data_IF_218267902208
#
_entry.id   IF_218267902208
#
_cell.length_a   1.000
_cell.length_b   1.000
_cell.length_c   1.000
_cell.angle_alpha   90.00
_cell.angle_beta   90.00
_cell.angle_gamma   90.00
#
_symmetry.space_group_name_H-M   'P 1'
#
loop_
_entity.id
_entity.type
_entity.pdbx_description
1 polymer ?
#
# COMPACT_ATOMS: atom_id res chain seq x y z
N UNK A 1 -19.84 -15.24 2.33
CA UNK A 1 -18.95 -14.10 1.91
C UNK A 1 -18.10 -14.61 3.14
N UNK A 2 -16.36 -15.07 3.28
CA UNK A 2 -15.69 -15.22 4.21
C UNK A 2 -14.78 -13.85 3.99
N UNK A 3 -14.73 -13.37 5.36
CA UNK A 3 -14.47 -11.96 5.88
C UNK A 3 -13.30 -11.93 6.06
N UNK A 4 -12.22 -12.24 5.85
CA UNK A 4 -10.48 -12.38 5.99
C UNK A 4 -10.43 -11.07 7.13
N UNK A 5 -9.45 -10.84 7.94
CA UNK A 5 -9.16 -10.03 8.50
C UNK A 5 -8.36 -9.17 7.79
N UNK A 6 -8.33 -7.98 7.88
CA UNK A 6 -7.86 -6.93 7.17
C UNK A 6 -6.30 -7.08 7.23
N UNK A 7 -5.55 -6.90 6.09
CA UNK A 7 -3.90 -7.17 6.12
C UNK A 7 -3.55 -5.92 6.95
N UNK A 8 -4.25 -4.71 6.60
CA UNK A 8 -3.62 -3.42 7.40
C UNK A 8 -4.56 -3.19 8.59
N UNK A 9 -4.03 -2.70 9.24
CA UNK A 9 -4.95 -2.38 10.49
C UNK A 9 -4.38 -0.80 11.04
N UNK A 10 -4.74 0.58 11.53
CA UNK A 10 -5.00 1.68 11.74
C UNK A 10 -3.48 1.67 12.81
N UNK A 11 -3.49 0.42 13.58
CA UNK A 11 -2.08 0.29 14.74
C UNK A 11 -0.64 0.12 14.08
N UNK A 12 -0.96 -0.93 13.20
CA UNK A 12 0.27 -1.29 12.38
C UNK A 12 0.77 -0.61 11.29
N UNK A 13 -0.55 0.40 10.32
CA UNK A 13 0.00 1.00 9.54
C UNK A 13 1.01 1.45 9.41
N UNK A 14 1.39 2.54 10.39
CA UNK A 14 2.49 3.42 10.47
C UNK A 14 4.07 2.59 10.77
N UNK A 15 4.27 1.26 10.56
CA UNK A 15 4.92 0.20 10.62
C UNK A 15 5.96 0.38 8.99
N UNK A 16 5.03 0.50 8.42
CA UNK A 16 5.20 0.24 6.88
C UNK A 16 5.59 2.01 6.02
N UNK A 17 5.35 2.96 7.00
CA UNK A 17 6.07 4.30 6.82
C UNK A 17 7.64 4.40 6.52
N UNK A 18 7.75 5.08 5.09
CA UNK A 18 9.33 4.80 3.98
C UNK A 18 9.97 3.50 3.60
N UNK A 19 8.89 2.62 3.25
CA UNK A 19 9.45 1.11 3.37
C UNK A 19 9.15 1.24 1.72
N UNK A 20 9.51 0.36 1.42
CA UNK A 20 8.86 -0.52 -0.35
C UNK A 20 7.73 -1.66 0.33
N UNK A 21 7.02 -1.62 -0.31
CA UNK A 21 6.08 -3.10 -0.40
C UNK A 21 5.80 -3.76 -1.41
N UNK A 22 5.13 -5.09 -1.76
CA UNK A 22 4.68 -5.40 -2.65
C UNK A 22 3.32 -5.87 -2.15
N UNK A 23 2.20 -5.24 -2.17
CA UNK A 23 0.72 -5.48 -2.11
C UNK A 23 0.08 -6.13 -3.11
N UNK A 24 -1.22 -7.28 -2.87
CA UNK A 24 -1.80 -7.41 -3.41
C UNK A 24 -3.51 -6.79 -3.30
N UNK A 25 -3.65 -5.79 -4.63
CA UNK A 25 -4.86 -5.12 -4.14
C UNK A 25 -6.13 -5.97 -4.80
N UNK A 26 -7.09 -5.55 -4.36
CA UNK A 26 -8.53 -6.23 -4.57
C UNK A 26 -9.56 -4.78 -4.87
N UNK A 27 -9.52 -4.71 -6.40
CA UNK A 27 -10.85 -3.73 -6.88
C UNK A 27 -12.51 -4.67 -6.66
N UNK A 28 -13.12 -3.94 -6.04
CA UNK A 28 -14.43 -4.40 -6.11
C UNK A 28 -15.41 -3.90 -7.39
N UNK A 29 -15.14 -2.78 -8.09
CA UNK A 29 -15.95 -2.40 -8.99
C UNK A 29 -16.40 -2.47 -10.30
N UNK A 30 -15.20 -3.57 -10.64
CA UNK A 30 -15.51 -4.17 -11.78
C UNK A 30 -15.07 -5.88 -12.10
N UNK A 31 -15.28 -5.74 -10.86
CA UNK A 31 -15.18 -7.72 -10.56
C UNK A 31 -13.66 -8.24 -10.00
N UNK A 32 -13.66 -9.11 -9.40
CA UNK A 32 -12.60 -9.36 -8.28
C UNK A 32 -11.02 -9.72 -9.30
N UNK A 33 -10.46 -8.46 -9.56
CA UNK A 33 -9.30 -8.09 -10.13
C UNK A 33 -8.12 -8.49 -9.12
N UNK A 34 -7.45 -9.10 -9.13
CA UNK A 34 -6.18 -9.10 -8.12
C UNK A 34 -5.14 -8.54 -8.74
N UNK A 35 -4.67 -7.70 -7.88
CA UNK A 35 -3.52 -7.24 -8.85
C UNK A 35 -2.34 -6.38 -7.59
N UNK A 36 -1.09 -7.18 -8.19
CA UNK A 36 0.15 -7.21 -7.28
C UNK A 36 0.83 -6.44 -7.87
N UNK A 37 1.09 -5.19 -6.64
CA UNK A 37 2.12 -3.65 -7.40
C UNK A 37 3.25 -3.51 -6.18
N UNK A 38 3.97 -2.88 -6.77
CA UNK A 38 5.42 -2.60 -5.80
C UNK A 38 5.04 -1.09 -5.79
N UNK A 39 5.33 -0.39 -4.53
CA UNK A 39 5.17 0.91 -3.71
C UNK A 39 5.77 1.13 -3.02
N UNK A 40 6.35 2.45 -2.80
CA UNK A 40 6.92 3.31 -1.98
C UNK A 40 5.75 3.73 -1.04
N UNK A 41 5.75 3.53 0.16
CA UNK A 41 4.93 4.47 1.58
C UNK A 41 5.33 5.57 2.04
N UNK A 42 4.68 6.75 1.72
CA UNK A 42 6.22 8.31 1.59
C UNK A 42 4.45 8.63 2.92
N UNK A 43 3.17 7.96 3.42
CA UNK A 43 2.49 8.62 4.01
C UNK A 43 1.31 7.36 4.55
N UNK A 44 0.22 7.91 5.65
CA UNK A 44 -0.14 7.32 6.47
C UNK A 44 -1.13 8.12 6.72
N UNK A 45 -2.90 7.72 6.18
CA UNK A 45 -3.64 8.86 6.51
C UNK A 45 -4.93 7.46 7.42
N UNK A 46 -5.17 8.02 8.88
CA UNK A 46 -5.51 6.83 9.71
C UNK A 46 -7.35 7.82 9.81
N UNK A 47 -8.06 6.89 9.76
CA UNK A 47 -9.08 6.87 10.07
C UNK A 47 -9.97 8.06 11.04
N UNK A 48 -10.45 8.81 10.84
CA UNK A 48 -10.76 9.85 12.14
C UNK A 48 -12.36 9.79 11.83
N UNK A 49 -13.11 9.34 12.99
CA UNK A 49 -14.79 9.51 13.19
C UNK A 49 -15.15 10.93 13.03
N UNK A 50 -16.05 10.82 11.78
CA UNK A 50 -16.81 12.10 11.15
C UNK A 50 -16.10 12.90 10.76
N UNK A 51 -15.29 12.83 9.78
CA UNK A 51 -14.16 12.98 9.59
C UNK A 51 -13.64 12.27 7.80
N UNK A 52 -12.89 11.77 8.17
CA UNK A 52 -12.61 10.69 6.99
C UNK A 52 -12.52 9.14 7.68
N UNK A 53 -13.37 8.57 7.55
CA UNK A 53 -13.80 6.99 8.37
C UNK A 53 -12.78 5.93 7.60
N UNK A 54 -12.22 6.65 6.26
CA UNK A 54 -11.25 5.49 5.34
C UNK A 54 -9.62 5.73 5.94
N UNK A 55 -9.04 4.77 6.47
CA UNK A 55 -7.51 4.65 6.76
C UNK A 55 -6.92 4.43 5.01
N UNK A 56 -5.89 5.11 4.85
CA UNK A 56 -5.38 4.75 3.55
C UNK A 56 -3.57 4.75 3.52
N UNK A 57 -2.74 4.72 3.13
CA UNK A 57 -1.53 4.88 2.62
C UNK A 57 -1.49 5.87 1.13
N UNK A 58 -0.89 6.98 1.27
CA UNK A 58 0.00 7.34 0.23
C UNK A 58 1.08 6.35 -0.18
N UNK A 59 1.07 6.81 -1.43
CA UNK A 59 1.92 5.95 -2.21
C UNK A 59 2.70 6.30 -2.86
N UNK A 60 3.77 6.21 -3.53
CA UNK A 60 4.60 6.64 -4.99
C UNK A 60 4.78 5.33 -5.58
N UNK A 61 4.70 5.17 -7.00
CA UNK A 61 5.03 3.94 -7.78
C UNK A 61 6.57 3.75 -7.57
N UNK A 62 7.05 2.66 -7.82
CA UNK A 62 8.44 2.03 -7.88
C UNK A 62 9.12 2.59 -8.96
N UNK A 63 8.71 2.82 -9.84
CA UNK A 63 9.07 3.51 -11.06
C UNK A 63 9.09 5.22 -11.11
N UNK A 64 8.71 5.72 -9.76
CA UNK A 64 9.08 7.16 -9.72
C UNK A 64 8.08 8.45 -11.04
N UNK A 65 7.64 7.86 -11.68
CA UNK A 65 6.70 8.28 -12.89
C UNK A 65 5.79 9.49 -12.26
N UNK A 66 4.97 9.03 -11.47
CA UNK A 66 3.97 9.99 -11.14
C UNK A 66 4.64 11.07 -10.08
N UNK A 67 4.38 12.56 -10.14
CA UNK A 67 4.64 13.47 -9.64
C UNK A 67 3.65 13.74 -8.35
N UNK A 68 3.01 13.02 -7.94
CA UNK A 68 2.06 12.61 -6.36
C UNK A 68 1.48 11.56 -6.13
N UNK A 69 1.88 11.35 -5.02
CA UNK A 69 1.17 10.06 -4.62
C UNK A 69 -0.17 9.82 -4.64
N UNK A 70 -0.46 8.60 -5.00
CA UNK A 70 -1.77 7.77 -5.14
C UNK A 70 -2.44 7.17 -3.85
N UNK A 71 -3.37 7.16 -3.57
CA UNK A 71 -4.35 6.68 -2.17
C UNK A 71 -4.59 5.26 -2.30
N UNK A 72 -4.20 4.35 -1.58
CA UNK A 72 -4.20 3.46 -1.58
C UNK A 72 -4.91 2.85 -0.06
N UNK A 73 -6.64 2.49 -0.13
CA UNK A 73 -7.01 1.93 1.01
C UNK A 73 -6.86 0.61 1.50
N UNK A 74 -6.76 0.82 3.00
CA UNK A 74 -6.60 -0.42 3.69
C UNK A 74 -7.78 -1.68 3.83
N UNK A 75 -9.08 -0.92 3.25
CA UNK A 75 -9.73 -1.95 2.83
C UNK A 75 -9.42 -3.01 1.63
N UNK A 76 -8.67 -2.32 0.46
CA UNK A 76 -8.50 -2.99 -0.68
C UNK A 76 -7.55 -3.55 -0.29
N UNK A 77 -6.40 -3.56 0.13
CA UNK A 77 -5.00 -4.05 0.75
C UNK A 77 -5.36 -6.03 1.09
N UNK A 78 -5.23 -6.96 0.25
CA UNK A 78 -5.42 -8.38 0.99
C UNK A 78 -4.39 -8.85 1.55
N UNK A 79 -2.89 -8.12 0.82
CA UNK A 79 -1.47 -8.92 1.11
C UNK A 79 -0.60 -7.65 1.17
N UNK A 80 0.32 -7.51 2.42
CA UNK A 80 1.22 -6.54 2.40
C UNK A 80 2.24 -7.24 2.76
N UNK A 81 3.84 -7.17 1.77
CA UNK A 81 4.98 -7.04 2.76
C UNK A 81 5.71 -6.35 2.32
N UNK A 82 6.92 -6.02 3.59
CA UNK A 82 8.35 -5.10 3.19
C UNK A 82 9.07 -5.97 2.07
N UNK A 83 9.51 -5.35 1.50
CA UNK A 83 10.58 -5.40 0.25
C UNK A 83 11.65 -4.83 1.26
N UNK A 84 12.93 -5.84 1.15
CA UNK A 84 14.06 -5.19 1.67
C UNK A 84 14.69 -4.52 0.25
N UNK A 85 15.09 -3.67 0.44
CA UNK A 85 16.13 -2.65 -0.67
C UNK A 85 17.14 -3.74 -0.57
N UNK A 86 17.27 -3.93 -1.60
CA UNK A 86 18.63 -4.91 -1.95
C UNK A 86 19.06 -4.08 -3.10
N UNK A 87 20.54 -4.15 -2.65
CA UNK A 87 21.45 -2.71 -3.33
C UNK A 87 20.94 -2.70 -5.11
N UNK A 88 20.06 -1.50 -5.68
CA UNK A 88 20.08 -1.30 -6.79
C UNK A 88 21.39 -0.61 -7.35
N UNK A 89 22.09 -0.91 -6.64
CA UNK A 89 23.60 -0.59 -7.17
C UNK A 89 24.55 -2.00 -7.10
N UNK A 90 23.57 -2.23 -8.59
CA UNK A 90 23.84 -3.43 -9.98
C UNK A 90 24.85 -2.20 -10.25
N UNK A 91 26.33 -2.02 -9.02
CA UNK A 91 27.54 -1.45 -9.72
C UNK A 91 28.03 -2.00 -10.99
N UNK A 92 28.21 -1.16 -11.94
CA UNK A 92 28.54 -1.73 -13.27
C UNK A 92 29.53 -2.31 -13.22
N UNK A 93 29.81 -2.74 -14.45
CA UNK A 93 30.22 -3.62 -15.80
C UNK A 93 29.42 -3.41 -17.12
#
# INVERSE_FOLDING_TARGET
MKSYPPAVIPSTARSFLGKSVLMELVFWDTGPEVLWRFFHIVGVVLPLEGVNEQGYFLTMDFNGRSRFPDEVFFSDIRTIRVVPYRDAEGRGM
#
